data_IF_714162510064
#
_entry.id   IF_714162510064
#
_cell.length_a   1.000
_cell.length_b   1.000
_cell.length_c   1.000
_cell.angle_alpha   90.00
_cell.angle_beta   90.00
_cell.angle_gamma   90.00
#
_symmetry.space_group_name_H-M   'P 1'
#
loop_
_entity.id
_entity.type
_entity.pdbx_description
1 polymer ?
#
# COMPACT_ATOMS: atom_id res chain seq x y z
N UNK A 1 4.76 -6.35 -4.11
CA UNK A 1 6.11 -7.04 -4.04
C UNK A 1 6.51 -8.27 -3.12
N UNK A 2 5.83 -8.20 -1.82
CA UNK A 2 5.81 -8.85 -0.79
C UNK A 2 5.04 -10.43 -1.28
N UNK A 3 4.39 -10.92 -2.07
CA UNK A 3 3.61 -12.08 -2.29
C UNK A 3 4.66 -12.53 -2.55
N UNK A 4 5.44 -12.15 -3.60
CA UNK A 4 6.64 -12.65 -5.02
C UNK A 4 7.76 -12.89 -3.48
N UNK A 5 8.19 -12.17 -2.40
CA UNK A 5 9.50 -12.51 -1.84
C UNK A 5 8.66 -13.84 -0.71
N UNK A 6 7.29 -13.80 -0.22
CA UNK A 6 6.77 -14.27 0.56
C UNK A 6 7.09 -15.84 -0.25
N UNK A 7 6.74 -15.87 -1.37
CA UNK A 7 6.72 -17.23 -2.47
C UNK A 7 8.38 -17.67 -2.52
N UNK A 8 9.07 -16.72 -2.83
CA UNK A 8 10.40 -17.06 -2.57
C UNK A 8 10.99 -17.77 -1.32
N UNK A 9 10.64 -17.20 -0.33
CA UNK A 9 11.37 -17.92 1.43
C UNK A 9 10.46 -19.23 1.01
N UNK A 10 8.99 -19.51 0.57
CA UNK A 10 8.21 -20.67 0.93
C UNK A 10 8.83 -21.66 0.39
N UNK A 11 9.46 -21.34 -1.05
CA UNK A 11 10.03 -22.36 -2.09
C UNK A 11 11.25 -22.52 -1.14
N UNK A 12 12.15 -21.86 -0.65
CA UNK A 12 13.07 -22.19 -0.18
C UNK A 12 12.99 -22.51 1.49
N UNK A 13 12.23 -22.92 1.85
CA UNK A 13 11.82 -23.72 2.96
C UNK A 13 12.33 -22.69 4.16
N UNK A 14 12.00 -21.04 4.22
CA UNK A 14 12.60 -20.62 5.27
C UNK A 14 13.78 -20.11 5.45
N UNK A 15 15.06 -21.10 4.33
CA UNK A 15 16.46 -20.87 4.62
C UNK A 15 16.77 -19.80 4.02
N UNK A 16 16.96 -18.65 5.42
CA UNK A 16 17.65 -17.36 5.07
C UNK A 16 18.83 -17.19 4.50
N UNK A 17 19.79 -17.75 4.53
CA UNK A 17 20.65 -17.62 3.85
C UNK A 17 20.77 -18.22 2.64
N UNK A 18 19.46 -18.61 2.08
CA UNK A 18 19.33 -18.74 0.10
C UNK A 18 18.62 -17.58 -0.09
N UNK A 19 17.76 -17.25 0.49
CA UNK A 19 16.62 -15.89 -0.22
C UNK A 19 17.01 -14.85 0.32
N UNK A 20 17.57 -14.39 1.24
CA UNK A 20 18.34 -13.44 1.64
C UNK A 20 19.03 -12.58 0.34
N UNK A 21 20.07 -13.49 -0.14
CA UNK A 21 20.83 -12.35 -1.25
C UNK A 21 19.36 -11.61 -2.05
N UNK A 22 18.81 -13.34 -2.45
CA UNK A 22 17.50 -12.80 -3.79
C UNK A 22 16.72 -12.01 -3.34
N UNK A 23 15.82 -11.67 -2.06
CA UNK A 23 15.36 -10.48 -1.53
C UNK A 23 16.82 -9.25 -2.01
N UNK A 24 17.84 -8.97 -1.80
CA UNK A 24 18.60 -7.57 -1.46
C UNK A 24 18.75 -7.53 -3.18
N UNK A 25 18.65 -8.57 -3.93
CA UNK A 25 19.12 -7.87 -5.35
C UNK A 25 17.53 -8.02 -5.64
N UNK A 26 16.28 -8.03 -5.73
CA UNK A 26 14.97 -8.04 -6.02
C UNK A 26 15.04 -6.40 -5.11
N UNK A 27 15.40 -6.10 -3.94
CA UNK A 27 15.13 -4.61 -3.55
C UNK A 27 15.88 -3.49 -4.21
N UNK A 28 17.04 -4.06 -4.17
CA UNK A 28 18.39 -3.26 -5.38
C UNK A 28 17.64 -2.54 -6.60
N UNK A 29 17.42 -3.53 -7.41
CA UNK A 29 16.56 -3.39 -8.64
C UNK A 29 14.82 -2.71 -8.77
N UNK A 30 14.51 -2.85 -7.90
CA UNK A 30 12.80 -2.36 -7.51
C UNK A 30 13.01 -1.21 -6.91
N UNK A 31 14.06 -0.74 -6.02
CA UNK A 31 14.60 0.77 -5.66
C UNK A 31 15.13 1.72 -7.02
N UNK A 32 15.47 0.88 -8.10
CA UNK A 32 16.52 1.14 -9.03
C UNK A 32 15.44 0.98 -10.07
N UNK A 33 14.46 0.26 -10.32
CA UNK A 33 13.76 0.35 -11.92
C UNK A 33 12.32 1.02 -12.17
N UNK A 34 11.37 0.06 -10.76
CA UNK A 34 10.25 0.28 -10.84
C UNK A 34 10.08 1.67 -9.57
N UNK A 35 9.64 2.65 -10.28
CA UNK A 35 9.26 3.94 -9.05
C UNK A 35 8.05 3.09 -9.04
N UNK A 36 8.35 2.98 -7.44
CA UNK A 36 7.16 2.50 -6.53
C UNK A 36 5.84 3.36 -6.30
N UNK A 37 6.08 4.72 -6.93
CA UNK A 37 4.73 5.96 -6.81
C UNK A 37 3.65 5.89 -8.18
N UNK A 38 3.76 5.36 -8.87
CA UNK A 38 2.84 4.90 -9.96
C UNK A 38 2.15 3.62 -9.27
N UNK A 39 2.70 2.38 -8.93
CA UNK A 39 2.35 1.32 -8.30
C UNK A 39 1.91 1.50 -7.15
N UNK A 40 2.04 2.10 -6.02
CA UNK A 40 1.75 2.83 -5.22
C UNK A 40 0.40 3.80 -5.00
N UNK A 41 0.29 4.23 -5.78
CA UNK A 41 -1.01 5.11 -6.20
C UNK A 41 -1.87 4.43 -6.99
N UNK A 42 -1.50 3.60 -8.03
CA UNK A 42 -2.28 2.91 -8.33
C UNK A 42 -2.92 1.09 -7.90
N UNK A 43 -2.49 0.85 -7.17
CA UNK A 43 -3.08 0.39 -5.53
C UNK A 43 -3.70 0.65 -4.97
N UNK A 44 -3.08 2.12 -4.30
CA UNK A 44 -3.87 2.84 -3.21
C UNK A 44 -5.45 3.26 -4.16
N UNK A 45 -5.26 4.00 -5.28
CA UNK A 45 -6.57 4.82 -5.58
C UNK A 45 -7.64 3.59 -6.68
N UNK A 46 -6.40 2.18 -6.55
CA UNK A 46 -7.87 1.17 -7.19
C UNK A 46 -8.86 0.84 -6.30
N UNK A 47 -10.18 0.93 -6.49
CA UNK A 47 -11.15 0.92 -5.42
C UNK A 47 -11.43 -0.76 -5.11
N UNK A 48 -11.14 -1.30 -6.54
CA UNK A 48 -11.88 -2.76 -6.28
C UNK A 48 -10.50 -3.72 -5.47
N UNK A 49 -9.22 -2.78 -5.80
CA UNK A 49 -8.20 -3.55 -4.08
C UNK A 49 -8.45 -3.00 -2.70
N UNK A 50 -8.73 -1.63 -2.95
CA UNK A 50 -9.04 -0.30 -1.50
C UNK A 50 -9.65 -1.15 -0.67
N UNK A 51 -10.80 -1.64 -1.41
CA UNK A 51 -12.36 -2.03 -0.91
C UNK A 51 -12.14 -3.54 -0.31
N UNK A 52 -11.10 -4.09 -1.04
CA UNK A 52 -10.35 -5.45 -0.54
C UNK A 52 -10.07 -6.08 1.17
N UNK A 53 -10.60 -6.89 1.66
CA UNK A 53 -10.45 -7.58 3.03
C UNK A 53 -8.77 -7.44 3.35
N UNK A 54 -8.22 -7.74 1.72
CA UNK A 54 -6.83 -8.27 1.77
C UNK A 54 -5.41 -6.83 1.79
N UNK A 55 -6.81 -5.46 1.36
CA UNK A 55 -6.08 -4.09 1.40
C UNK A 55 -4.89 -3.78 2.63
N UNK A 56 -3.88 -3.55 2.12
CA UNK A 56 -3.07 -2.72 3.54
C UNK A 56 -2.37 -1.93 3.04
N UNK A 57 -2.84 -0.57 4.05
CA UNK A 57 -2.13 0.61 3.47
C UNK A 57 -0.45 0.96 4.51
N UNK A 58 0.03 0.07 3.89
CA UNK A 58 1.39 0.12 4.52
C UNK A 58 2.54 1.38 4.28
N UNK A 59 3.33 1.01 4.75
CA UNK A 59 4.46 2.92 4.39
C UNK A 59 4.63 2.72 3.07
N UNK A 60 5.51 1.43 2.32
CA UNK A 60 5.68 1.81 1.29
C UNK A 60 4.68 1.99 0.11
N UNK A 61 3.26 1.71 0.18
CA UNK A 61 2.36 2.10 -0.14
C UNK A 61 1.90 3.89 -0.14
N UNK A 62 1.90 4.12 1.05
CA UNK A 62 1.75 5.41 1.60
C UNK A 62 3.07 6.66 1.12
N UNK A 63 4.45 6.30 1.35
CA UNK A 63 5.33 6.95 0.64
C UNK A 63 5.18 6.69 -0.91
N UNK A 64 4.87 5.94 -1.41
CA UNK A 64 4.77 6.29 -3.16
C UNK A 64 3.69 7.33 -3.60
N UNK A 65 2.94 7.19 -2.96
CA UNK A 65 1.46 7.73 -2.84
C UNK A 65 1.90 9.54 -2.59
N UNK A 66 2.49 9.67 -1.53
CA UNK A 66 3.09 11.22 -1.17
C UNK A 66 4.05 11.78 -2.25
N UNK A 67 4.94 10.64 -2.73
CA UNK A 67 6.20 10.87 -3.59
C UNK A 67 5.34 11.73 -4.67
N UNK A 68 4.48 10.61 -5.83
CA UNK A 68 3.69 10.65 -6.70
C UNK A 68 2.70 12.40 -6.21
N UNK A 69 2.21 12.70 -5.04
CA UNK A 69 1.49 14.07 -5.03
C UNK A 69 2.57 15.14 -5.21
N UNK A 70 3.72 15.28 -4.52
CA UNK A 70 4.81 15.72 -4.69
C UNK A 70 5.23 16.30 -5.95
N UNK A 71 5.26 15.39 -7.23
CA UNK A 71 5.31 15.48 -8.63
C UNK A 71 4.44 15.85 -9.25
N UNK A 72 3.32 15.27 -9.16
CA UNK A 72 2.02 15.63 -9.50
C UNK A 72 1.63 17.43 -9.60
N UNK A 73 1.68 18.14 -8.61
CA UNK A 73 1.37 18.81 -7.78
C UNK A 73 2.21 20.23 -7.25
N UNK A 74 2.70 20.87 -7.72
CA UNK A 74 3.93 21.60 -7.56
C UNK A 74 3.40 22.61 -6.44
N UNK A 75 2.38 23.31 -6.62
CA UNK A 75 2.13 23.92 -5.17
C UNK A 75 1.81 23.39 -4.01
N UNK A 76 2.46 24.11 -3.07
CA UNK A 76 2.34 22.98 -1.73
C UNK A 76 1.16 23.48 -1.20
N UNK A 77 -0.06 24.33 -1.11
CA UNK A 77 -1.88 25.18 -1.22
C UNK A 77 -2.19 23.65 -1.54
N UNK A 78 -1.83 23.40 -2.71
CA UNK A 78 -2.86 22.58 -3.32
C UNK A 78 -2.43 20.82 -3.25
N UNK A 79 -1.06 20.45 -2.56
CA UNK A 79 -1.03 19.43 -1.86
C UNK A 79 -1.41 19.00 -0.63
N UNK A 80 -1.56 19.92 -0.25
CA UNK A 80 -1.84 20.34 1.54
C UNK A 80 -3.68 19.87 1.27
N UNK A 81 -4.56 20.59 0.46
CA UNK A 81 -5.95 20.59 -0.06
C UNK A 81 -5.78 18.90 -0.62
N UNK A 82 -5.22 18.19 -1.24
CA UNK A 82 -5.00 16.92 -1.59
C UNK A 82 -5.08 16.25 -0.93
N UNK A 83 -3.87 15.98 -0.16
CA UNK A 83 -3.47 15.26 1.25
C UNK A 83 -5.30 15.35 2.17
N UNK A 84 -5.79 16.07 2.68
CA UNK A 84 -6.70 16.61 3.81
C UNK A 84 -7.55 15.59 2.71
N UNK A 85 -8.17 15.66 1.53
CA UNK A 85 -9.14 14.97 0.79
C UNK A 85 -9.18 13.61 1.08
N UNK A 86 -7.95 12.93 0.56
CA UNK A 86 -7.36 12.05 0.69
C UNK A 86 -7.54 11.56 2.22
N UNK A 87 -7.44 12.24 3.34
CA UNK A 87 -7.48 11.42 4.46
C UNK A 87 -9.06 11.26 5.40
N UNK A 88 -9.90 12.47 4.80
CA UNK A 88 -10.95 12.55 4.64
C UNK A 88 -11.67 11.71 4.08
N UNK A 89 -11.50 10.92 2.89
CA UNK A 89 -12.03 10.05 2.58
C UNK A 89 -11.43 8.25 3.02
N UNK A 90 -10.31 8.64 3.96
CA UNK A 90 -9.62 7.37 4.34
C UNK A 90 -11.04 7.46 5.73
N UNK A 91 -11.07 8.49 6.11
CA UNK A 91 -12.26 8.73 7.72
C UNK A 91 -14.11 8.04 7.35
N UNK A 92 -14.09 8.97 6.19
CA UNK A 92 -15.74 8.58 5.96
C UNK A 92 -15.54 7.38 5.40
N UNK A 93 -15.06 6.41 4.92
CA UNK A 93 -15.05 5.31 4.44
C UNK A 93 -15.24 4.38 5.53
N UNK A 94 -13.79 4.56 6.34
CA UNK A 94 -13.73 3.36 7.89
C UNK A 94 -15.17 3.85 8.45
N UNK A 95 -15.64 5.02 8.79
CA UNK A 95 -16.65 5.10 9.78
C UNK A 95 -18.28 4.58 8.73
N UNK A 96 -17.92 3.94 7.84
CA UNK A 96 -19.28 3.29 7.42
C UNK A 96 -19.29 1.57 7.28
N UNK A 97 -17.66 1.15 7.31
CA UNK A 97 -17.96 0.24 7.56
C UNK A 97 -17.53 -0.70 9.12
N UNK A 98 -17.52 0.24 9.87
CA UNK A 98 -17.96 -0.36 11.54
C UNK A 98 -19.05 -0.40 11.68
N UNK A 99 -19.83 0.03 10.89
CA UNK A 99 -21.61 -0.88 11.91
C UNK A 99 -22.06 -2.05 11.43
N UNK A 100 -21.78 -2.58 10.35
CA UNK A 100 -22.34 -3.56 10.04
C UNK A 100 -21.47 -4.96 10.76
N UNK A 101 -21.21 -4.53 11.68
CA UNK A 101 -20.34 -6.08 12.45
C UNK A 101 -20.44 -6.44 14.08
N UNK A 102 -21.66 -5.28 14.71
CA UNK A 102 -22.23 -5.77 15.82
C UNK A 102 -23.64 -6.11 16.17
N UNK A 103 -24.19 -6.40 15.19
CA UNK A 103 -25.62 -6.90 15.43
C UNK A 103 -25.84 -8.44 15.53
N UNK A 104 -24.63 -9.18 15.20
CA UNK A 104 -24.53 -10.53 15.58
C UNK A 104 -23.72 -11.39 16.74
N UNK A 105 -24.34 -10.59 17.81
CA UNK A 105 -24.50 -11.96 19.25
C UNK A 105 -25.37 -10.99 19.93
N UNK A 106 -26.96 -11.38 19.95
CA UNK A 106 -28.01 -11.63 21.05
C UNK A 106 -29.21 -12.47 20.68
N UNK A 107 -28.61 -13.90 21.33
CA UNK A 107 -29.11 -15.12 21.49
C UNK A 107 -29.01 -15.35 22.94
#
# INVERSE_FOLDING_TARGET
MDKAKEAIRDNLKGKKKLYMPIWKMIDKKWTGQLHQPLHAVAYYLNPAIRFSLTFKKDREVLHGLLDCINVLVANFREQDVVNNELDLNDTCYRGMGQHSSQDNHAS
#
